data_IF_025203839748
#
_entry.id   IF_025203839748
#
_cell.length_a   1.000
_cell.length_b   1.000
_cell.length_c   1.000
_cell.angle_alpha   90.00
_cell.angle_beta   90.00
_cell.angle_gamma   90.00
#
_symmetry.space_group_name_H-M   'P 1'
#
loop_
_entity.id
_entity.type
_entity.pdbx_description
1 polymer ?
#
# COMPACT_ATOMS: atom_id res chain seq x y z
N UNK A 1 -11.63 52.83 -17.62
CA UNK A 1 -12.31 51.86 -17.58
C UNK A 1 -11.77 50.42 -17.89
N UNK A 2 -11.67 50.21 -16.61
CA UNK A 2 -10.64 49.06 -16.93
C UNK A 2 -11.37 47.40 -17.11
N UNK A 3 -11.43 46.74 -17.64
CA UNK A 3 -11.72 45.51 -17.97
C UNK A 3 -10.39 44.08 -17.66
N UNK A 4 -10.85 43.59 -16.08
CA UNK A 4 -10.05 42.69 -16.29
C UNK A 4 -10.91 41.21 -16.32
N UNK A 5 -10.41 40.98 -17.12
CA UNK A 5 -10.89 39.52 -17.56
C UNK A 5 -9.85 38.48 -16.52
N UNK A 6 -10.94 38.34 -15.25
CA UNK A 6 -10.33 37.05 -14.54
C UNK A 6 -10.60 35.29 -15.01
N UNK A 7 -9.29 34.93 -15.33
CA UNK A 7 -9.28 33.78 -15.48
C UNK A 7 -9.55 32.72 -14.03
N UNK A 8 -10.89 32.11 -14.50
CA UNK A 8 -11.15 31.35 -13.15
C UNK A 8 -10.20 29.75 -13.31
N UNK A 9 -9.40 29.80 -12.69
CA UNK A 9 -8.51 28.86 -12.67
C UNK A 9 -9.40 27.06 -11.93
N UNK A 10 -9.97 26.30 -13.15
CA UNK A 10 -10.89 25.05 -12.36
C UNK A 10 -9.35 24.40 -12.03
N UNK A 11 -9.36 24.39 -10.63
CA UNK A 11 -8.49 23.81 -9.78
C UNK A 11 -8.84 21.98 -9.70
N UNK A 12 -8.34 21.15 -10.48
CA UNK A 12 -8.82 19.85 -10.58
C UNK A 12 -8.57 19.29 -9.30
N UNK A 13 -9.57 18.26 -8.35
CA UNK A 13 -9.83 17.81 -7.36
C UNK A 13 -9.90 16.51 -7.33
N UNK A 14 -8.51 16.21 -7.56
CA UNK A 14 -8.27 14.49 -7.63
C UNK A 14 -6.91 13.33 -7.75
N UNK A 15 -5.95 14.37 -6.98
CA UNK A 15 -4.57 13.36 -6.88
C UNK A 15 -3.55 12.74 -5.72
N UNK A 16 -4.73 13.16 -4.80
CA UNK A 16 -4.57 12.36 -3.23
C UNK A 16 -4.83 11.58 -2.45
N UNK A 17 -5.52 10.91 -3.70
CA UNK A 17 -6.37 9.72 -3.17
C UNK A 17 -5.35 8.42 -2.86
N UNK A 18 -4.93 8.26 -1.70
CA UNK A 18 -4.28 6.86 -1.06
C UNK A 18 -4.99 6.26 -0.65
N UNK A 19 -5.21 5.05 -1.05
CA UNK A 19 -6.14 4.01 -0.88
C UNK A 19 -5.96 3.14 0.40
N UNK A 20 -5.01 3.26 0.76
CA UNK A 20 -4.59 3.02 2.06
C UNK A 20 -4.81 4.10 3.69
N UNK A 21 -4.87 5.39 3.31
CA UNK A 21 -5.58 6.32 4.18
C UNK A 21 -6.43 6.08 4.92
N UNK A 22 -6.28 5.06 5.80
CA UNK A 22 -7.46 4.34 6.78
C UNK A 22 -7.33 5.93 8.15
N UNK A 23 -8.42 6.51 7.33
CA UNK A 23 -8.96 7.68 8.50
C UNK A 23 -10.00 6.81 9.70
N UNK A 24 -9.62 6.57 10.88
CA UNK A 24 -10.12 6.52 12.05
C UNK A 24 -8.66 6.44 13.46
N UNK A 25 -8.70 7.48 14.62
CA UNK A 25 -8.90 7.42 15.55
C UNK A 25 -7.68 7.79 16.43
N UNK A 26 -7.57 8.48 17.46
CA UNK A 26 -6.88 9.26 18.37
C UNK A 26 -5.88 7.96 19.15
N UNK A 27 -6.10 6.79 19.23
CA UNK A 27 -5.70 5.91 19.83
C UNK A 27 -4.37 5.50 19.18
N UNK A 28 -3.87 6.26 17.94
CA UNK A 28 -2.90 6.02 16.97
C UNK A 28 -1.81 6.87 17.38
N UNK A 29 -2.38 7.77 17.79
CA UNK A 29 -1.34 9.46 17.62
C UNK A 29 -0.47 9.20 19.14
N UNK A 30 -0.85 8.39 20.31
CA UNK A 30 0.09 8.27 21.26
C UNK A 30 1.39 7.26 20.95
N UNK A 31 1.47 6.30 20.45
CA UNK A 31 2.13 5.61 19.79
C UNK A 31 3.13 5.81 19.07
N UNK A 32 3.08 7.22 18.18
CA UNK A 32 3.69 7.58 16.94
C UNK A 32 4.43 9.16 17.93
N UNK A 33 3.79 9.62 18.96
CA UNK A 33 4.13 10.70 19.65
C UNK A 33 5.38 10.10 20.20
N UNK A 34 4.99 9.02 20.80
CA UNK A 34 5.94 8.01 21.74
C UNK A 34 7.64 7.71 21.16
N UNK A 35 6.90 7.21 19.67
CA UNK A 35 8.21 6.72 18.98
C UNK A 35 8.97 8.25 18.61
N UNK A 36 8.24 8.75 17.93
CA UNK A 36 9.47 10.15 18.11
C UNK A 36 9.81 11.07 19.25
N UNK A 37 9.28 10.96 20.18
CA UNK A 37 10.38 11.39 21.48
C UNK A 37 11.67 10.67 21.69
N UNK A 38 11.38 9.62 21.39
CA UNK A 38 12.61 8.08 21.61
C UNK A 38 13.62 8.36 20.50
N UNK A 39 13.23 8.48 19.66
CA UNK A 39 13.60 9.20 18.25
C UNK A 39 14.77 10.33 18.83
N UNK A 40 14.08 11.43 19.02
CA UNK A 40 14.51 12.71 19.41
C UNK A 40 16.07 12.14 20.25
N UNK A 41 15.46 11.92 21.50
CA UNK A 41 16.95 11.24 22.79
C UNK A 41 17.48 10.20 22.06
N UNK A 42 17.53 9.68 20.77
CA UNK A 42 18.09 8.71 20.43
C UNK A 42 19.30 9.81 19.46
N UNK A 43 19.05 10.72 19.04
CA UNK A 43 19.71 11.01 18.31
C UNK A 43 20.90 11.99 19.17
N UNK A 44 21.56 12.03 20.54
CA UNK A 44 22.33 12.16 21.33
C UNK A 44 22.94 11.54 22.17
N UNK A 45 22.31 10.04 21.60
CA UNK A 45 23.35 8.54 22.49
C UNK A 45 24.00 7.93 21.51
N UNK A 46 24.53 6.78 22.05
CA UNK A 46 25.61 6.07 21.30
C UNK A 46 24.56 4.64 21.50
N UNK A 47 24.04 4.99 19.94
CA UNK A 47 22.99 3.75 19.66
C UNK A 47 23.36 2.17 19.50
N UNK A 48 24.36 2.44 19.02
CA UNK A 48 24.67 0.94 18.70
C UNK A 48 25.01 0.27 20.24
N UNK A 49 26.00 0.37 21.46
CA UNK A 49 25.66 -0.14 22.56
C UNK A 49 24.29 -0.05 23.10
N UNK A 50 23.04 0.88 22.77
CA UNK A 50 21.67 -0.12 23.14
C UNK A 50 21.27 -1.08 22.88
N UNK A 51 21.52 -0.97 21.27
CA UNK A 51 21.45 -2.48 20.13
C UNK A 51 21.78 -3.49 20.71
N UNK A 52 23.15 -3.55 20.99
CA UNK A 52 24.10 -4.49 21.45
C UNK A 52 23.61 -4.95 23.11
N UNK A 53 23.32 -4.16 23.78
CA UNK A 53 22.66 -4.40 24.76
C UNK A 53 20.72 -4.99 24.97
N UNK A 54 20.19 -4.57 24.15
CA UNK A 54 19.07 -5.36 23.73
C UNK A 54 19.29 -6.99 23.23
N UNK A 55 19.95 -7.15 22.84
CA UNK A 55 20.40 -8.16 21.76
C UNK A 55 21.00 -8.97 22.57
N UNK A 56 21.98 -8.93 24.04
CA UNK A 56 22.62 -9.26 24.65
C UNK A 56 21.58 -10.34 26.04
N UNK A 57 20.28 -9.45 26.12
CA UNK A 57 19.03 -9.42 26.70
C UNK A 57 18.42 -10.75 26.04
N UNK A 58 18.05 -10.19 24.71
CA UNK A 58 17.36 -11.71 23.91
C UNK A 58 17.98 -12.98 24.25
N UNK A 59 19.18 -12.69 23.95
CA UNK A 59 20.18 -14.44 24.10
C UNK A 59 20.29 -14.56 25.20
N UNK A 60 19.96 -13.75 26.49
CA UNK A 60 20.01 -14.12 27.82
C UNK A 60 18.54 -14.91 28.15
N UNK A 61 17.17 -13.83 27.85
CA UNK A 61 15.93 -14.85 27.92
C UNK A 61 15.88 -16.34 26.65
N UNK A 62 16.93 -16.38 26.19
CA UNK A 62 16.64 -17.62 24.80
C UNK A 62 15.62 -17.09 23.61
N UNK A 63 15.82 -15.65 23.01
CA UNK A 63 14.94 -15.25 21.77
C UNK A 63 16.00 -14.92 21.51
N UNK A 64 15.72 -14.55 20.00
CA UNK A 64 16.83 -13.65 18.72
C UNK A 64 15.46 -13.44 18.03
N UNK A 65 16.47 -12.25 17.54
CA UNK A 65 15.59 -11.10 16.91
C UNK A 65 14.13 -11.43 15.72
N UNK A 66 14.42 -12.79 15.37
CA UNK A 66 13.59 -13.43 14.02
C UNK A 66 11.79 -14.01 14.83
N UNK A 67 12.36 -14.66 16.44
CA UNK A 67 11.85 -15.33 17.15
C UNK A 67 11.06 -14.12 17.70
N UNK A 68 11.65 -13.58 18.24
CA UNK A 68 11.32 -11.92 18.81
C UNK A 68 9.94 -11.08 18.12
N UNK A 69 10.46 -10.94 16.86
CA UNK A 69 9.23 -10.44 16.03
C UNK A 69 7.94 -11.29 15.51
N UNK A 70 7.90 -13.04 15.45
CA UNK A 70 7.44 -13.57 15.08
C UNK A 70 6.31 -13.50 16.28
N UNK A 71 6.87 -13.86 17.67
CA UNK A 71 6.09 -13.34 18.83
C UNK A 71 5.24 -12.18 19.14
N UNK A 72 5.56 -11.20 18.48
CA UNK A 72 4.90 -9.73 18.49
C UNK A 72 4.08 -9.51 17.42
N UNK A 73 4.47 -9.54 16.27
CA UNK A 73 3.89 -10.44 14.92
C UNK A 73 3.03 -11.25 14.90
N UNK A 74 1.96 -11.68 15.90
CA UNK A 74 1.11 -12.76 15.86
C UNK A 74 1.39 -14.45 15.96
N UNK A 75 2.06 -14.15 16.23
CA UNK A 75 3.24 -16.12 16.28
C UNK A 75 2.10 -16.72 16.83
N UNK A 76 2.08 -16.31 18.00
CA UNK A 76 0.74 -17.03 19.09
C UNK A 76 -0.37 -16.52 19.83
N UNK A 77 -1.51 -17.24 19.81
CA UNK A 77 -2.46 -16.94 20.49
C UNK A 77 -2.59 -15.76 21.93
N UNK A 78 -1.84 -16.49 22.61
CA UNK A 78 -1.67 -16.41 24.12
C UNK A 78 -1.40 -14.95 24.56
N UNK A 79 -0.55 -14.52 23.52
CA UNK A 79 0.26 -13.46 23.60
C UNK A 79 -0.38 -12.17 22.83
N UNK A 80 -1.78 -12.24 22.63
CA UNK A 80 -2.71 -11.42 21.60
C UNK A 80 -3.05 -10.64 23.05
N UNK A 81 -3.75 -11.25 24.24
CA UNK A 81 -3.76 -11.15 25.11
C UNK A 81 -2.60 -9.99 26.21
N UNK A 82 -1.90 -9.93 25.92
CA UNK A 82 -0.81 -9.00 26.72
C UNK A 82 -0.86 -7.59 26.04
N UNK A 83 -1.23 -6.83 27.21
CA UNK A 83 -1.44 -5.34 26.88
C UNK A 83 0.03 -4.41 26.37
N UNK A 84 0.86 -4.89 27.04
CA UNK A 84 2.36 -4.43 26.68
C UNK A 84 2.84 -4.77 24.97
N UNK A 85 2.30 -6.46 24.75
CA UNK A 85 2.62 -7.00 23.43
C UNK A 85 1.77 -6.34 22.23
N UNK A 86 0.85 -5.94 22.96
CA UNK A 86 -0.40 -5.38 21.82
C UNK A 86 0.25 -4.03 21.79
N UNK A 87 0.70 -3.42 22.51
CA UNK A 87 0.71 -1.95 22.45
C UNK A 87 2.09 -1.73 21.40
N UNK A 88 2.62 -2.33 22.01
CA UNK A 88 4.21 -2.53 20.68
C UNK A 88 4.20 -2.99 19.58
N UNK A 89 3.17 -3.75 19.21
CA UNK A 89 2.67 -4.40 18.29
C UNK A 89 1.93 -2.91 17.52
N UNK A 90 0.94 -2.80 17.81
CA UNK A 90 0.30 -1.62 17.38
C UNK A 90 1.11 -0.27 16.70
N UNK A 91 2.31 -0.30 17.65
CA UNK A 91 2.93 1.38 17.79
C UNK A 91 3.64 1.06 16.65
N UNK A 92 4.09 -0.83 16.33
CA UNK A 92 5.04 -1.00 15.30
C UNK A 92 4.50 -0.78 13.80
N UNK A 93 2.70 -1.30 13.79
CA UNK A 93 2.47 -1.04 12.40
C UNK A 93 1.63 -0.07 12.42
N UNK A 94 1.67 1.17 12.76
CA UNK A 94 1.46 2.49 12.33
C UNK A 94 2.38 3.40 12.48
N UNK A 95 3.32 3.13 12.48
CA UNK A 95 5.11 3.78 12.51
C UNK A 95 5.10 4.03 11.47
N UNK A 96 5.56 4.94 10.81
CA UNK A 96 6.35 5.26 9.47
C UNK A 96 7.48 4.65 9.59
N UNK A 97 8.26 3.96 10.51
CA UNK A 97 9.59 3.48 10.79
C UNK A 97 9.01 2.27 9.70
N UNK A 98 8.10 1.01 9.86
CA UNK A 98 7.76 -0.02 9.49
C UNK A 98 8.20 -0.43 7.78
N UNK A 99 7.98 0.51 6.89
CA UNK A 99 7.39 1.03 5.54
C UNK A 99 8.83 0.89 5.27
N UNK A 100 9.62 2.07 6.47
CA UNK A 100 10.95 2.08 5.72
C UNK A 100 11.98 1.31 5.75
N UNK A 101 12.01 0.62 7.07
CA UNK A 101 12.70 -0.85 7.25
C UNK A 101 12.61 -1.91 6.37
N UNK A 102 11.22 -2.01 5.95
CA UNK A 102 10.45 -2.99 4.54
C UNK A 102 11.39 -2.66 3.37
N UNK A 103 11.56 -0.98 3.29
CA UNK A 103 12.01 -0.64 2.21
C UNK A 103 13.59 -0.94 1.85
N UNK A 104 14.28 -1.06 3.52
CA UNK A 104 15.70 -0.88 3.26
C UNK A 104 15.78 -2.43 3.32
N UNK A 105 15.42 -3.41 3.72
CA UNK A 105 15.28 -5.23 3.56
C UNK A 105 15.02 -5.25 1.95
N UNK A 106 14.12 -4.82 1.44
CA UNK A 106 14.22 -4.67 -0.27
C UNK A 106 15.50 -4.36 -1.00
N UNK A 107 15.71 -3.18 0.02
CA UNK A 107 17.20 -3.17 -0.78
C UNK A 107 18.70 -2.92 -0.01
N UNK A 108 19.11 -4.16 0.85
CA UNK A 108 19.83 -3.98 1.32
C UNK A 108 21.45 -3.93 0.77
N UNK A 109 22.45 -3.21 1.81
CA UNK A 109 23.56 -2.22 1.07
C UNK A 109 24.71 -3.82 0.71
N UNK A 110 24.49 -4.71 1.14
CA UNK A 110 25.37 -5.87 0.42
C UNK A 110 24.52 -7.29 0.98
N UNK A 111 23.85 -8.00 -0.03
CA UNK A 111 23.64 -9.21 -0.22
C UNK A 111 22.73 -9.93 -0.91
N UNK A 112 22.74 -10.70 -1.99
CA UNK A 112 21.73 -11.47 -3.41
C UNK A 112 20.29 -12.01 -2.34
N UNK A 113 21.14 -13.01 -0.99
CA UNK A 113 19.89 -13.58 -0.28
C UNK A 113 18.91 -12.86 0.07
N UNK A 114 18.56 -12.41 0.81
CA UNK A 114 17.98 -11.12 1.74
C UNK A 114 16.89 -10.76 0.55
N UNK A 115 16.96 -10.76 -0.94
CA UNK A 115 16.32 -9.95 -1.87
C UNK A 115 15.42 -10.64 -2.29
N UNK A 116 15.26 -11.95 -2.20
CA UNK A 116 14.11 -13.35 -2.28
C UNK A 116 13.09 -13.65 -1.96
N UNK A 117 13.35 -14.01 -0.36
CA UNK A 117 12.41 -13.53 0.49
C UNK A 117 11.32 -12.53 0.52
N UNK A 118 11.81 -11.11 0.24
CA UNK A 118 10.74 -10.53 0.73
C UNK A 118 9.92 -10.07 -0.51
N UNK A 119 10.96 -10.46 -2.09
CA UNK A 119 10.21 -9.89 -3.33
C UNK A 119 8.99 -11.29 -3.75
N UNK A 120 9.54 -12.44 -3.07
CA UNK A 120 8.48 -13.69 -3.27
C UNK A 120 7.33 -13.11 -2.41
N UNK A 121 7.35 -13.16 -1.02
CA UNK A 121 6.25 -12.38 -0.09
C UNK A 121 5.53 -11.58 -0.95
N UNK A 122 6.09 -10.47 -1.65
CA UNK A 122 5.68 -9.28 -2.25
C UNK A 122 5.04 -9.50 -3.02
N UNK A 123 5.07 -10.70 -4.34
CA UNK A 123 4.49 -10.78 -5.11
C UNK A 123 3.35 -12.17 -4.76
N UNK A 124 3.45 -12.78 -3.84
CA UNK A 124 2.51 -13.27 -3.19
C UNK A 124 1.01 -12.50 -2.52
N UNK A 125 1.49 -11.56 -2.20
CA UNK A 125 0.36 -10.21 -1.34
C UNK A 125 -0.34 -9.78 -2.63
N UNK A 126 0.50 -9.61 -3.90
CA UNK A 126 -0.24 -8.77 -4.68
C UNK A 126 -1.12 -9.91 -5.75
N UNK A 127 -0.86 -10.77 -6.20
CA UNK A 127 -1.48 -11.81 -6.14
C UNK A 127 -2.45 -12.09 -5.84
N UNK A 128 -2.70 -12.55 -4.45
CA UNK A 128 -3.47 -12.45 -3.36
C UNK A 128 -4.63 -11.12 -3.83
N UNK A 129 -4.57 -10.48 -3.76
CA UNK A 129 -5.03 -8.87 -3.37
C UNK A 129 -5.38 -8.60 -5.12
N UNK A 130 -4.57 -9.40 -6.04
CA UNK A 130 -5.95 -9.33 -7.22
C UNK A 130 -6.90 -10.50 -7.67
N UNK A 131 -6.80 -11.47 -6.87
CA UNK A 131 -7.30 -12.97 -6.96
C UNK A 131 -8.99 -12.27 -6.12
N UNK A 132 -8.37 -11.43 -5.23
CA UNK A 132 -9.75 -11.33 -3.81
C UNK A 132 -10.35 -10.18 -4.92
N UNK A 133 -9.96 -9.37 -5.63
CA UNK A 133 -10.72 -8.19 -6.12
C UNK A 133 -11.30 -9.09 -7.65
N UNK A 134 -10.53 -9.91 -8.24
CA UNK A 134 -11.01 -10.24 -9.48
C UNK A 134 -12.27 -11.71 -9.04
N UNK A 135 -12.64 -12.15 -7.98
CA UNK A 135 -13.24 -12.68 -7.27
C UNK A 135 -14.73 -11.88 -6.88
N UNK A 136 -14.72 -10.72 -6.48
CA UNK A 136 -15.63 -9.70 -6.56
C UNK A 136 -16.18 -8.86 -7.35
N UNK A 137 -15.71 -9.52 -9.11
CA UNK A 137 -15.87 -8.22 -10.47
C UNK A 137 -16.59 -9.54 -11.09
N UNK A 138 -16.31 -11.19 -10.38
CA UNK A 138 -17.03 -12.19 -11.31
C UNK A 138 -18.27 -12.10 -11.80
N UNK A 139 -18.90 -11.70 -10.96
CA UNK A 139 -20.51 -11.71 -11.72
C UNK A 139 -21.10 -10.53 -12.72
N UNK A 140 -20.03 -9.40 -12.60
CA UNK A 140 -20.23 -8.43 -13.99
C UNK A 140 -18.92 -8.50 -15.35
N UNK A 141 -18.35 -9.70 -15.11
CA UNK A 141 -17.76 -10.22 -16.21
C UNK A 141 -18.13 -11.55 -16.65
N UNK A 142 -19.67 -12.05 -16.61
CA UNK A 142 -20.33 -12.77 -16.92
C UNK A 142 -21.15 -12.11 -18.23
N UNK A 143 -21.33 -12.58 -19.00
CA UNK A 143 -21.74 -12.55 -20.50
C UNK A 143 -23.28 -12.50 -19.98
N UNK A 144 -23.54 -11.67 -20.04
CA UNK A 144 -25.21 -11.52 -20.17
C UNK A 144 -25.99 -12.45 -21.24
N UNK A 145 -27.17 -12.99 -21.18
CA UNK A 145 -27.46 -13.97 -22.41
C UNK A 145 -27.81 -13.24 -23.81
N UNK A 146 -27.96 -11.85 -23.63
CA UNK A 146 -28.31 -11.15 -24.55
C UNK A 146 -27.53 -10.68 -25.10
N UNK A 147 -26.10 -10.20 -24.33
CA UNK A 147 -25.06 -9.75 -25.07
C UNK A 147 -24.19 -9.82 -26.09
N UNK A 148 -24.45 -11.42 -26.95
CA UNK A 148 -24.37 -11.48 -28.09
C UNK A 148 -24.94 -11.44 -29.25
N UNK A 149 -26.01 -10.75 -29.02
CA UNK A 149 -26.62 -9.57 -30.02
C UNK A 149 -26.32 -8.82 -30.62
N UNK A 150 -26.90 -8.68 -31.80
CA UNK A 150 -26.25 -7.81 -32.61
C UNK A 150 -26.16 -6.51 -31.70
N UNK A 151 -27.46 -6.04 -31.47
CA UNK A 151 -28.17 -4.98 -30.24
C UNK A 151 -27.03 -4.73 -29.27
N UNK A 152 -26.98 -6.25 -28.41
CA UNK A 152 -25.88 -6.12 -27.47
C UNK A 152 -24.54 -5.82 -27.70
N UNK A 153 -23.75 -6.30 -28.35
CA UNK A 153 -22.85 -5.89 -29.39
C UNK A 153 -22.39 -4.29 -29.60
N UNK A 154 -23.28 -3.93 -30.33
CA UNK A 154 -23.68 -2.18 -30.31
C UNK A 154 -23.42 -1.56 -29.36
N UNK A 155 -23.88 -1.67 -28.24
CA UNK A 155 -24.26 -1.23 -26.99
C UNK A 155 -23.69 -1.40 -26.19
N UNK A 156 -22.43 -2.28 -26.34
CA UNK A 156 -21.21 -2.55 -25.07
C UNK A 156 -20.23 -1.21 -25.09
N UNK A 157 -20.32 -0.44 -24.14
CA UNK A 157 -19.28 0.88 -23.74
C UNK A 157 -17.98 0.23 -23.44
N UNK A 158 -16.68 0.38 -24.46
CA UNK A 158 -15.92 -0.08 -23.36
C UNK A 158 -15.45 0.67 -21.92
N UNK A 159 -15.82 2.27 -22.51
CA UNK A 159 -15.59 3.12 -21.06
C UNK A 159 -16.41 2.86 -20.22
N UNK A 160 -17.60 2.59 -19.91
CA UNK A 160 -18.47 1.67 -19.17
C UNK A 160 -18.27 0.92 -18.28
N UNK A 161 -17.03 0.05 -18.95
CA UNK A 161 -16.03 -1.26 -18.66
C UNK A 161 -15.04 -1.05 -17.67
N UNK A 162 -14.56 0.12 -18.07
CA UNK A 162 -13.25 1.18 -17.35
C UNK A 162 -13.30 1.27 -16.22
N UNK A 163 -14.61 2.68 -16.22
CA UNK A 163 -15.35 3.00 -15.60
C UNK A 163 -15.97 1.98 -14.30
N UNK A 164 -16.50 1.14 -14.60
CA UNK A 164 -16.87 0.05 -13.37
C UNK A 164 -15.52 -0.48 -12.74
N UNK A 165 -14.16 -1.19 -13.95
CA UNK A 165 -13.25 -1.59 -13.49
C UNK A 165 -11.78 -0.57 -12.24
N UNK A 166 -12.54 0.88 -12.42
CA UNK A 166 -11.71 1.62 -12.59
C UNK A 166 -11.90 2.36 -10.30
N UNK A 167 -13.17 2.40 -10.27
CA UNK A 167 -13.88 2.82 -9.25
C UNK A 167 -13.66 1.47 -8.14
N UNK A 168 -13.34 1.89 -6.81
CA UNK A 168 -13.03 1.48 -5.13
C UNK A 168 -14.99 1.31 -4.89
N UNK A 169 -15.15 0.05 -4.76
CA UNK A 169 -16.63 0.16 -4.14
C UNK A 169 -17.99 -0.33 -4.55
N UNK A 170 -17.78 0.04 -6.24
CA UNK A 170 -18.74 -1.09 -7.20
C UNK A 170 -18.45 -2.48 -7.72
N UNK A 171 -17.76 -3.35 -7.25
CA UNK A 171 -17.08 -4.31 -7.82
C UNK A 171 -16.00 -3.82 -8.94
N UNK A 172 -15.48 -3.06 -8.48
CA UNK A 172 -14.36 -2.85 -9.59
C UNK A 172 -13.14 -3.71 -8.91
N UNK A 173 -11.94 -3.28 -9.96
CA UNK A 173 -10.56 -3.81 -9.36
C UNK A 173 -9.13 -3.07 -9.20
N UNK A 174 -9.49 -2.34 -8.42
CA UNK A 174 -8.64 -0.46 -8.13
C UNK A 174 -6.88 -1.32 -8.13
N UNK A 175 -6.74 -2.62 -7.39
CA UNK A 175 -5.67 -2.77 -7.48
C UNK A 175 -4.74 -3.49 -8.91
N UNK A 176 -5.73 -4.16 -9.62
CA UNK A 176 -5.24 -4.91 -11.09
C UNK A 176 -5.33 -3.83 -11.85
N UNK A 177 -5.86 -2.40 -11.63
CA UNK A 177 -6.36 -1.50 -12.88
C UNK A 177 -4.87 -0.44 -12.59
N UNK A 178 -4.96 -0.08 -11.03
CA UNK A 178 -3.59 0.25 -10.90
C UNK A 178 -2.58 0.04 -11.38
N UNK A 179 -2.47 -1.39 -11.33
CA UNK A 179 -0.60 -2.34 -11.54
C UNK A 179 -1.11 -2.09 -13.44
N UNK A 180 -1.87 -2.35 -14.29
CA UNK A 180 -1.90 -3.00 -15.66
C UNK A 180 -1.78 -1.33 -16.42
N UNK A 181 -2.50 -0.15 -15.45
CA UNK A 181 -2.02 1.17 -15.42
C UNK A 181 -0.74 1.46 -15.14
N UNK A 182 -0.07 0.58 -14.66
CA UNK A 182 1.54 1.34 -14.27
C UNK A 182 2.36 0.47 -14.85
N UNK A 183 2.55 -0.85 -15.46
CA UNK A 183 2.85 -2.05 -16.62
C UNK A 183 3.13 -1.43 -18.06
N UNK A 184 2.20 -0.83 -18.02
CA UNK A 184 1.59 -0.75 -19.76
C UNK A 184 2.02 0.95 -19.83
N UNK A 185 2.34 2.00 -18.73
CA UNK A 185 3.30 3.09 -19.13
C UNK A 185 4.38 2.64 -18.73
N UNK A 186 5.35 3.36 -20.07
CA UNK A 186 6.94 3.65 -19.59
C UNK A 186 6.73 4.97 -18.80
N UNK A 187 8.04 5.04 -18.07
CA UNK A 187 8.26 6.43 -17.23
C UNK A 187 8.35 7.69 -18.59
N UNK A 188 8.33 7.43 -19.30
CA UNK A 188 8.85 8.74 -20.54
C UNK A 188 7.27 8.99 -20.96
N UNK A 189 6.40 7.90 -21.11
CA UNK A 189 4.96 8.29 -21.67
C UNK A 189 4.19 9.05 -19.99
N UNK A 190 4.66 8.55 -19.04
CA UNK A 190 4.09 9.46 -17.58
C UNK A 190 4.62 10.55 -17.41
N UNK A 191 5.54 11.02 -17.97
CA UNK A 191 6.42 12.14 -18.49
C UNK A 191 5.73 13.21 -19.18
N UNK A 192 5.34 12.66 -20.21
CA UNK A 192 4.64 13.50 -21.82
C UNK A 192 3.15 13.84 -21.84
N UNK A 193 2.53 12.49 -20.84
CA UNK A 193 1.41 12.36 -20.56
C UNK A 193 0.51 13.79 -19.81
N UNK A 194 0.95 14.43 -19.35
CA UNK A 194 0.44 15.76 -19.04
C UNK A 194 -1.01 16.00 -19.32
N UNK A 195 -1.01 15.95 -20.63
CA UNK A 195 -2.27 16.23 -21.66
C UNK A 195 -3.19 15.24 -22.23
N UNK A 196 -2.22 13.61 -21.95
CA UNK A 196 -3.19 12.58 -22.63
C UNK A 196 -3.36 11.53 -21.59
N UNK A 197 -4.54 11.36 -21.47
CA UNK A 197 -4.78 9.98 -20.52
C UNK A 197 -4.65 9.16 -21.87
N UNK A 198 -4.23 8.08 -21.14
CA UNK A 198 -4.64 6.36 -21.45
C UNK A 198 -5.61 5.88 -22.22
N UNK A 199 -6.64 6.80 -22.11
CA UNK A 199 -8.26 6.80 -22.61
C UNK A 199 -7.81 7.19 -24.16
N UNK A 200 -7.19 7.78 -24.79
CA UNK A 200 -7.11 8.93 -25.87
C UNK A 200 -6.52 7.41 -26.77
N UNK A 201 -5.70 6.60 -26.41
CA UNK A 201 -4.85 5.75 -27.35
C UNK A 201 -5.36 4.96 -28.78
N UNK A 202 -6.74 4.68 -28.69
CA UNK A 202 -7.85 4.30 -29.29
C UNK A 202 -7.63 4.72 -30.70
N UNK A 203 -7.35 5.13 -31.64
CA UNK A 203 -7.57 5.21 -32.77
C UNK A 203 -6.69 4.59 -33.76
#
# INVERSE_FOLDING_TARGET
MSDNENATQFEDPGSDYNPFAYSHAPSFTIQLINTANLWAKLKSSNVASKIEYILRCMDDVGLNLPIFLDLVSWGDPDYIANVKIRYERTALMVSEELPSILRRWHKPPRTLGSICALREFSFECMVQAVEDELETVQDIMQCPEDALSADGLTNLFIENIILKLSIPGFGGTPTLWAFLHRVTQTVKQRENNTYKTPELVCG
#
